data_IF_459890929844
#
_entry.id   IF_459890929844
#
_cell.length_a   1.000
_cell.length_b   1.000
_cell.length_c   1.000
_cell.angle_alpha   90.00
_cell.angle_beta   90.00
_cell.angle_gamma   90.00
#
_symmetry.space_group_name_H-M   'P 1'
#
loop_
_entity.id
_entity.type
_entity.pdbx_description
1 polymer ?
#
# COMPACT_ATOMS: atom_id res chain seq x y z
N UNK A 1 -1.21 26.17 4.88
CA UNK A 1 0.41 26.07 3.53
C UNK A 1 0.50 27.02 2.73
N UNK A 2 1.76 26.66 2.43
CA UNK A 2 1.77 28.03 1.35
C UNK A 2 1.27 27.62 0.25
N UNK A 3 0.21 28.52 -0.78
CA UNK A 3 -0.33 27.97 -1.44
C UNK A 3 0.47 27.56 -2.88
N UNK A 4 1.84 27.85 -2.58
CA UNK A 4 2.47 27.68 -3.76
C UNK A 4 3.31 26.31 -4.17
N UNK A 5 3.12 25.83 -3.23
CA UNK A 5 3.92 23.97 -2.71
C UNK A 5 2.75 22.86 -3.90
N UNK A 6 3.16 22.49 -4.04
CA UNK A 6 2.58 21.05 -5.36
C UNK A 6 2.94 19.83 -4.71
N UNK A 7 2.42 19.14 -3.55
CA UNK A 7 2.67 18.11 -2.84
C UNK A 7 3.14 16.66 -3.34
N UNK A 8 3.41 15.91 -2.94
CA UNK A 8 3.02 14.24 -3.71
C UNK A 8 1.76 13.66 -3.56
N UNK A 9 1.10 14.13 -2.60
CA UNK A 9 -0.46 13.67 -2.85
C UNK A 9 -1.18 15.02 -1.87
N UNK A 10 -2.52 14.80 -2.21
CA UNK A 10 -3.71 15.30 -1.79
C UNK A 10 -4.87 14.56 -1.46
N UNK A 11 -5.01 14.92 -0.48
CA UNK A 11 -6.17 13.94 0.47
C UNK A 11 -7.73 13.51 -0.38
N UNK A 12 -8.05 12.61 -0.85
CA UNK A 12 -9.30 12.85 -1.38
C UNK A 12 -10.59 13.35 -0.15
N UNK A 13 -11.16 14.31 -0.16
CA UNK A 13 -12.33 14.56 0.85
C UNK A 13 -13.91 14.75 0.42
N UNK A 14 -14.60 14.07 1.13
CA UNK A 14 -15.79 13.77 1.17
C UNK A 14 -16.34 15.14 1.00
N UNK A 15 -17.68 15.29 0.55
CA UNK A 15 -18.65 16.69 0.70
C UNK A 15 -18.70 16.63 2.20
N UNK A 16 -18.66 18.09 2.40
CA UNK A 16 -18.65 18.55 3.98
C UNK A 16 -20.05 18.45 4.69
N UNK A 17 -21.07 19.04 3.95
CA UNK A 17 -22.24 18.81 4.43
C UNK A 17 -23.38 17.67 4.17
N UNK A 18 -22.98 16.92 3.46
CA UNK A 18 -23.17 14.90 3.74
C UNK A 18 -22.45 14.24 5.09
N UNK A 19 -21.14 14.67 5.23
CA UNK A 19 -20.29 14.57 6.22
C UNK A 19 -20.87 14.96 7.36
N UNK A 20 -21.55 15.95 7.43
CA UNK A 20 -21.79 16.44 8.70
C UNK A 20 -23.10 16.16 8.98
N UNK A 21 -23.90 15.72 8.07
CA UNK A 21 -25.47 15.22 8.34
C UNK A 21 -24.71 13.45 8.36
N UNK A 22 -23.74 12.55 7.96
CA UNK A 22 -23.54 11.69 8.79
C UNK A 22 -23.16 12.30 9.91
N UNK A 23 -22.75 12.84 10.45
CA UNK A 23 -22.28 13.07 11.98
C UNK A 23 -23.33 13.57 12.86
N UNK A 24 -24.41 14.06 12.38
CA UNK A 24 -25.97 14.17 13.32
C UNK A 24 -26.17 12.57 13.60
N UNK A 25 -26.36 12.03 12.51
CA UNK A 25 -26.94 10.56 12.49
C UNK A 25 -26.38 9.40 13.56
N UNK A 26 -24.80 9.67 13.53
CA UNK A 26 -23.93 8.98 14.73
C UNK A 26 -24.23 9.55 16.00
N UNK A 27 -24.60 11.09 15.84
CA UNK A 27 -24.23 11.67 17.50
C UNK A 27 -25.92 11.71 17.77
N UNK A 28 -26.71 11.72 16.99
CA UNK A 28 -28.29 11.10 17.37
C UNK A 28 -28.34 9.74 17.75
N UNK A 29 -27.90 9.34 17.46
CA UNK A 29 -27.60 7.33 17.92
C UNK A 29 -27.02 6.89 19.10
N UNK A 30 -26.27 7.89 19.22
CA UNK A 30 -25.30 7.81 20.00
C UNK A 30 -24.11 6.76 20.19
N UNK A 31 -23.92 5.85 18.87
CA UNK A 31 -23.09 4.58 18.67
C UNK A 31 -22.42 5.40 17.84
N UNK A 32 -20.93 5.17 18.54
CA UNK A 32 -19.53 6.05 17.83
C UNK A 32 -18.53 4.85 17.53
N UNK A 33 -18.49 3.90 18.20
CA UNK A 33 -17.73 2.62 17.67
C UNK A 33 -18.37 0.98 17.79
N UNK A 34 -16.93 0.25 18.25
CA UNK A 34 -18.15 -1.46 18.06
C UNK A 34 -18.99 -1.74 17.00
N UNK A 35 -18.34 -1.40 16.00
CA UNK A 35 -18.84 -2.36 14.81
C UNK A 35 -20.61 -1.66 14.38
N UNK A 36 -20.70 -0.23 14.72
CA UNK A 36 -21.91 0.26 14.48
C UNK A 36 -22.71 0.39 12.97
N UNK A 37 -23.54 1.09 12.62
CA UNK A 37 -24.14 1.28 11.10
C UNK A 37 -23.19 1.72 10.58
N UNK A 38 -22.56 2.80 10.78
CA UNK A 38 -21.48 3.21 9.40
C UNK A 38 -20.22 2.13 9.12
N UNK A 39 -19.97 1.15 10.33
CA UNK A 39 -18.73 -0.12 9.59
C UNK A 39 -19.50 -0.35 9.12
N UNK A 40 -20.52 -1.35 9.65
CA UNK A 40 -21.06 -2.69 8.54
C UNK A 40 -21.39 -2.08 7.61
N UNK A 41 -22.42 -0.59 7.06
CA UNK A 41 -22.15 -0.34 5.45
C UNK A 41 -21.01 -0.17 5.22
N UNK A 42 -19.73 0.33 5.51
CA UNK A 42 -18.25 0.41 4.55
C UNK A 42 -18.10 -0.88 4.75
N UNK A 43 -17.99 -2.10 5.66
CA UNK A 43 -17.55 -3.37 5.18
C UNK A 43 -18.23 -3.89 4.16
N UNK A 44 -19.30 -4.02 4.19
CA UNK A 44 -20.32 -4.30 2.60
C UNK A 44 -20.19 -3.86 1.39
N UNK A 45 -20.18 -2.55 1.62
CA UNK A 45 -19.19 -1.38 0.77
C UNK A 45 -18.20 -1.83 -0.32
N UNK A 46 -17.18 -1.57 0.83
CA UNK A 46 -15.85 -2.25 0.26
C UNK A 46 -16.08 -3.78 -0.61
N UNK A 47 -16.64 -4.71 0.33
CA UNK A 47 -16.69 -6.24 -0.45
C UNK A 47 -17.54 -6.07 -2.07
N UNK A 48 -18.01 -5.33 -2.03
CA UNK A 48 -19.29 -5.17 -3.26
C UNK A 48 -18.09 -4.32 -4.02
N UNK A 49 -17.30 -2.99 -3.56
CA UNK A 49 -16.45 -2.34 -4.87
C UNK A 49 -15.68 -3.03 -5.08
N UNK A 50 -14.78 -3.49 -4.35
CA UNK A 50 -13.33 -4.39 -4.25
C UNK A 50 -13.58 -5.72 -4.89
N UNK A 51 -14.72 -5.83 -5.29
CA UNK A 51 -14.98 -7.51 -5.49
C UNK A 51 -14.40 -8.52 -4.82
N UNK A 52 -14.62 -8.55 -3.78
CA UNK A 52 -14.40 -9.26 -2.55
C UNK A 52 -15.14 -10.16 -1.42
N UNK A 53 -14.84 -11.23 -1.19
CA UNK A 53 -15.75 -12.04 -0.15
C UNK A 53 -16.41 -11.54 1.48
N UNK A 54 -15.26 -10.83 1.80
CA UNK A 54 -14.77 -10.48 2.95
C UNK A 54 -13.68 -9.60 3.28
N UNK A 55 -14.24 -8.39 3.75
CA UNK A 55 -13.49 -7.31 4.24
C UNK A 55 -13.68 -7.26 6.15
N UNK A 56 -12.77 -6.66 7.01
CA UNK A 56 -12.43 -6.48 7.98
C UNK A 56 -12.10 -4.97 8.24
N UNK A 57 -12.82 -3.55 8.63
CA UNK A 57 -11.84 -2.61 8.98
C UNK A 57 -10.96 -2.52 10.09
N UNK A 58 -10.37 -1.64 9.59
CA UNK A 58 -9.16 -1.18 10.90
C UNK A 58 -8.79 0.12 10.86
N UNK A 59 -8.53 0.49 11.93
CA UNK A 59 -8.04 2.04 12.70
C UNK A 59 -6.76 2.63 11.60
N UNK A 60 -6.09 1.54 11.00
CA UNK A 60 -4.43 1.81 10.41
C UNK A 60 -4.45 0.84 9.47
N UNK A 61 -3.22 0.53 8.56
CA UNK A 61 -3.00 0.00 7.42
C UNK A 61 -1.73 -1.00 8.33
N UNK A 62 -1.27 -0.72 9.46
CA UNK A 62 -0.21 -1.57 9.99
C UNK A 62 -1.22 -2.64 10.83
N UNK A 63 -2.17 -2.30 11.53
CA UNK A 63 -2.53 -3.21 12.12
C UNK A 63 -3.14 -4.33 11.55
N UNK A 64 -3.74 -4.94 10.67
CA UNK A 64 -4.58 -5.93 10.00
C UNK A 64 -3.05 -6.56 9.52
N UNK A 65 -1.48 -5.84 9.27
CA UNK A 65 -1.14 -6.79 9.03
C UNK A 65 -0.42 -7.49 10.14
N UNK A 66 -0.18 -7.39 11.36
CA UNK A 66 0.14 -7.61 12.74
C UNK A 66 -0.98 -8.91 13.16
N UNK A 67 -2.60 -8.41 13.01
CA UNK A 67 -3.38 -9.59 13.17
C UNK A 67 -2.86 -10.14 12.20
N UNK A 68 -2.92 -10.25 10.99
CA UNK A 68 -2.90 -11.33 9.89
C UNK A 68 -1.71 -12.86 10.13
N UNK A 69 -1.01 -11.99 10.55
CA UNK A 69 0.28 -12.67 10.80
C UNK A 69 0.00 -13.78 12.39
N UNK A 70 -0.62 -13.14 13.47
CA UNK A 70 -1.66 -13.83 14.34
C UNK A 70 -2.70 -14.62 14.09
N UNK A 71 -3.43 -14.28 13.52
CA UNK A 71 -4.74 -14.95 13.14
C UNK A 71 -4.45 -16.03 11.96
N UNK A 72 -3.00 -16.15 11.21
CA UNK A 72 -1.94 -17.47 10.84
C UNK A 72 -1.20 -18.11 11.31
N UNK A 73 -1.06 -17.75 12.19
CA UNK A 73 -0.13 -18.42 13.38
C UNK A 73 1.68 -18.16 12.64
N UNK A 74 1.68 -17.64 12.12
CA UNK A 74 2.96 -16.72 11.29
C UNK A 74 4.09 -16.65 12.81
N UNK A 75 5.22 -17.51 12.09
CA UNK A 75 6.16 -17.73 13.32
C UNK A 75 7.32 -17.82 12.48
N UNK A 76 8.49 -18.04 13.24
CA UNK A 76 9.78 -18.19 12.56
C UNK A 76 10.06 -17.15 11.31
N UNK A 77 10.40 -17.18 10.38
CA UNK A 77 11.16 -16.37 9.31
C UNK A 77 9.82 -15.98 8.27
N UNK A 78 10.04 -15.28 7.44
CA UNK A 78 8.87 -14.80 6.96
C UNK A 78 10.01 -13.83 5.74
N UNK A 79 9.58 -14.36 3.92
CA UNK A 79 10.09 -13.39 3.34
C UNK A 79 9.27 -12.19 2.69
N UNK A 80 10.12 -11.67 2.72
CA UNK A 80 9.69 -10.31 2.40
C UNK A 80 10.83 -9.27 1.60
N UNK A 81 10.34 -7.53 1.15
CA UNK A 81 11.03 -6.87 0.27
C UNK A 81 11.78 -5.79 1.18
N UNK A 82 12.84 -5.28 0.64
CA UNK A 82 12.79 -4.10 1.26
C UNK A 82 12.63 -3.26 0.92
N UNK A 83 12.16 -3.37 -0.31
CA UNK A 83 11.86 -1.95 -0.83
C UNK A 83 10.00 -1.69 -0.99
N UNK A 84 9.93 -1.46 0.00
CA UNK A 84 8.47 -0.82 0.79
C UNK A 84 8.60 -0.13 2.24
N UNK A 85 7.24 0.58 2.01
CA UNK A 85 6.96 1.04 3.34
C UNK A 85 7.62 0.73 4.49
N UNK A 86 8.33 0.79 5.52
CA UNK A 86 8.64 0.25 7.12
C UNK A 86 7.72 -0.72 7.85
N UNK A 87 6.26 0.09 7.82
CA UNK A 87 5.52 -1.14 7.95
C UNK A 87 5.00 -2.75 7.94
N UNK A 88 5.48 -2.95 6.60
CA UNK A 88 5.69 -4.36 5.79
C UNK A 88 6.41 -4.86 7.47
N UNK A 89 7.83 -4.63 7.05
CA UNK A 89 8.34 -5.31 8.33
C UNK A 89 8.42 -5.44 9.52
N UNK A 90 8.20 -4.08 9.85
CA UNK A 90 7.54 -3.35 11.31
C UNK A 90 6.80 -4.61 11.97
N UNK A 91 5.83 -5.28 11.38
CA UNK A 91 4.55 -6.22 11.62
C UNK A 91 5.67 -7.36 12.28
N UNK A 92 6.22 -7.59 11.39
CA UNK A 92 7.16 -9.42 11.55
C UNK A 92 7.95 -8.56 12.71
N UNK A 93 8.77 -8.06 12.96
CA UNK A 93 9.42 -7.56 14.16
C UNK A 93 8.55 -7.65 15.11
N UNK A 94 7.27 -7.05 15.12
CA UNK A 94 6.81 -6.68 16.07
C UNK A 94 5.76 -7.81 16.91
N UNK A 95 5.94 -9.35 15.86
CA UNK A 95 5.43 -10.06 16.11
C UNK A 95 6.21 -11.44 16.77
N UNK A 96 7.81 -11.02 16.70
CA UNK A 96 8.70 -11.71 16.99
C UNK A 96 9.21 -12.68 16.17
N UNK A 97 9.11 -12.13 14.43
CA UNK A 97 9.57 -13.27 13.43
C UNK A 97 10.53 -12.23 12.91
N UNK A 98 11.70 -12.86 11.95
CA UNK A 98 12.66 -12.45 11.37
C UNK A 98 12.28 -12.16 10.20
N UNK A 99 12.43 -11.30 9.70
CA UNK A 99 12.23 -11.06 8.32
C UNK A 99 13.20 -11.24 7.40
N UNK A 100 13.38 -12.37 5.90
CA UNK A 100 13.96 -12.14 5.43
C UNK A 100 13.58 -11.99 3.95
N UNK A 101 15.23 -10.77 3.70
CA UNK A 101 14.72 -9.99 2.52
C UNK A 101 15.15 -10.27 1.55
N UNK A 102 14.36 -10.53 0.22
CA UNK A 102 14.55 -10.93 -0.83
C UNK A 102 14.70 -9.76 -2.39
N UNK A 103 15.68 -9.77 -3.22
CA UNK A 103 15.71 -8.56 -3.65
C UNK A 103 14.75 -8.46 -4.51
N UNK A 104 14.28 -7.50 -5.52
CA UNK A 104 13.13 -6.91 -6.76
C UNK A 104 13.55 -6.92 -7.82
N UNK A 105 12.51 -7.44 -8.87
CA UNK A 105 12.24 -7.21 -9.99
C UNK A 105 12.21 -5.52 -10.53
N UNK A 106 13.40 -5.01 -11.27
CA UNK A 106 13.49 -3.90 -11.68
C UNK A 106 12.21 -3.71 -12.42
N UNK A 107 11.88 -3.76 -12.86
CA UNK A 107 10.78 -3.77 -14.38
C UNK A 107 9.49 -3.65 -13.54
N UNK A 108 9.47 -3.94 -12.33
CA UNK A 108 8.50 -3.85 -11.30
C UNK A 108 8.19 -3.24 -10.33
N UNK A 109 9.33 -3.29 -9.56
CA UNK A 109 9.80 -3.14 -7.99
C UNK A 109 9.34 -4.02 -7.42
N UNK A 110 8.64 -4.76 -7.47
CA UNK A 110 8.31 -6.36 -6.58
C UNK A 110 9.01 -7.33 -6.28
N UNK A 111 8.45 -7.64 -5.10
CA UNK A 111 9.47 -8.93 -4.77
C UNK A 111 9.87 -9.86 -6.18
N UNK A 112 11.06 -10.55 -6.84
CA UNK A 112 11.07 -11.17 -7.64
C UNK A 112 11.26 -12.70 -7.02
N UNK A 113 9.97 -13.49 -7.76
CA UNK A 113 9.80 -14.52 -7.81
C UNK A 113 11.00 -15.94 -7.70
N UNK A 114 11.92 -15.16 -8.27
CA UNK A 114 12.77 -16.14 -9.20
C UNK A 114 13.67 -16.51 -7.91
N UNK A 115 13.87 -15.59 -6.91
CA UNK A 115 14.84 -15.53 -5.75
C UNK A 115 14.14 -15.95 -4.69
N UNK A 116 13.05 -16.18 -4.42
CA UNK A 116 12.21 -16.54 -3.15
C UNK A 116 12.40 -17.73 -2.79
N UNK A 117 12.69 -18.59 -3.61
CA UNK A 117 13.05 -20.23 -3.32
C UNK A 117 14.45 -20.55 -2.57
N UNK A 118 15.52 -19.23 -3.31
CA UNK A 118 16.87 -19.32 -2.33
C UNK A 118 16.76 -19.13 -0.92
N UNK A 119 15.96 -18.43 -0.61
CA UNK A 119 15.70 -17.95 0.90
C UNK A 119 15.06 -18.72 1.12
N UNK A 120 14.29 -19.64 1.19
CA UNK A 120 13.51 -20.70 2.13
C UNK A 120 14.69 -21.09 3.09
N UNK A 121 13.94 -21.48 4.15
CA UNK A 121 14.58 -22.44 5.10
C UNK A 121 13.64 -23.28 5.62
N UNK A 122 14.08 -24.06 6.77
CA UNK A 122 13.19 -24.94 7.44
C UNK A 122 12.20 -23.91 8.64
N UNK A 123 12.75 -22.86 8.98
CA UNK A 123 11.72 -22.30 9.39
C UNK A 123 11.25 -21.07 9.24
N UNK A 124 11.22 -20.99 7.60
CA UNK A 124 10.50 -20.36 6.84
C UNK A 124 8.85 -20.67 6.53
N UNK A 125 7.75 -19.93 7.19
CA UNK A 125 6.28 -20.47 7.43
C UNK A 125 5.32 -19.57 6.52
N UNK A 126 6.09 -18.23 5.88
CA UNK A 126 5.19 -17.11 5.25
C UNK A 126 5.86 -16.36 4.37
N UNK A 127 5.33 -16.01 3.25
CA UNK A 127 5.73 -15.10 2.29
C UNK A 127 4.95 -13.26 2.38
N UNK A 128 6.04 -12.73 2.46
CA UNK A 128 4.63 -11.11 2.90
C UNK A 128 5.99 -10.93 1.42
N UNK A 129 5.15 -10.31 0.51
CA UNK A 129 5.32 -9.50 -0.64
C UNK A 129 3.99 -8.42 -0.46
N UNK A 130 4.80 -7.12 -1.15
CA UNK A 130 4.04 -5.70 -1.69
C UNK A 130 3.75 -5.35 -2.87
N UNK A 131 2.37 -4.97 -3.49
CA UNK A 131 1.88 -4.54 -4.22
C UNK A 131 2.52 -3.03 -4.79
N UNK A 132 3.78 -3.00 -4.61
CA UNK A 132 4.44 -1.68 -4.76
C UNK A 132 3.94 -0.77 -5.75
N UNK A 133 3.41 0.42 -5.40
CA UNK A 133 2.75 1.34 -5.88
C UNK A 133 1.50 1.05 -6.37
N UNK A 134 0.74 -0.07 -6.03
CA UNK A 134 -0.29 -0.78 -6.89
C UNK A 134 0.00 -1.91 -7.86
N UNK A 135 1.46 -1.70 -8.30
CA UNK A 135 1.66 -2.76 -9.34
C UNK A 135 1.17 -4.10 -9.31
N UNK A 136 0.73 -4.84 -9.76
CA UNK A 136 0.40 -6.26 -8.90
C UNK A 136 1.96 -7.21 -9.53
N UNK A 137 2.19 -7.47 -7.90
CA UNK A 137 3.29 -8.30 -7.84
C UNK A 137 2.79 -10.51 -8.53
N UNK A 138 3.70 -10.99 -9.45
CA UNK A 138 3.35 -12.28 -10.36
C UNK A 138 3.01 -12.91 -9.03
N UNK A 139 1.15 -13.10 -8.94
CA UNK A 139 0.69 -13.62 -8.09
C UNK A 139 0.82 -15.32 -8.23
N UNK A 140 1.10 -15.78 -9.47
CA UNK A 140 0.72 -16.81 -9.47
C UNK A 140 2.33 -17.77 -9.27
N UNK A 141 3.38 -17.23 -9.63
CA UNK A 141 4.84 -17.49 -9.48
C UNK A 141 4.84 -17.80 -7.92
N UNK A 142 4.36 -16.48 -6.98
CA UNK A 142 4.63 -16.50 -5.88
C UNK A 142 3.57 -18.24 -4.99
N UNK A 143 2.63 -18.04 -5.60
CA UNK A 143 1.10 -18.75 -5.06
C UNK A 143 1.94 -20.16 -5.13
N UNK A 144 2.45 -20.41 -6.66
CA UNK A 144 3.01 -21.86 -7.02
C UNK A 144 4.09 -22.68 -6.16
N UNK A 145 5.30 -21.30 -5.73
CA UNK A 145 6.27 -21.71 -4.58
C UNK A 145 5.33 -21.47 -3.56
N UNK A 146 4.34 -21.16 -2.97
CA UNK A 146 4.19 -20.84 -1.51
C UNK A 146 3.56 -22.74 -1.12
N UNK A 147 2.53 -23.16 -2.17
CA UNK A 147 2.07 -24.56 -2.49
C UNK A 147 3.28 -25.64 -2.63
N UNK A 148 4.06 -25.58 -3.14
CA UNK A 148 5.21 -25.90 -3.00
C UNK A 148 6.25 -26.25 -1.65
N UNK A 149 5.91 -25.26 -0.73
CA UNK A 149 6.73 -25.27 0.61
C UNK A 149 5.66 -25.26 1.67
N UNK A 150 4.40 -25.61 0.93
CA UNK A 150 3.45 -25.08 2.34
C UNK A 150 3.42 -24.31 3.58
N UNK A 151 4.20 -22.91 2.42
CA UNK A 151 3.59 -21.39 3.14
C UNK A 151 2.67 -20.83 2.99
N UNK A 152 2.35 -19.73 3.68
CA UNK A 152 1.37 -18.77 3.51
C UNK A 152 1.40 -17.63 2.75
N UNK A 153 0.57 -17.02 2.32
CA UNK A 153 0.93 -15.59 1.36
C UNK A 153 0.19 -14.68 2.07
N UNK A 154 0.97 -13.42 2.53
CA UNK A 154 -0.24 -12.19 2.70
C UNK A 154 0.33 -10.86 2.03
N UNK A 155 -0.40 -10.76 1.22
CA UNK A 155 -0.38 -9.07 0.83
C UNK A 155 0.05 -7.69 1.47
N UNK A 156 0.88 -7.12 1.42
CA UNK A 156 0.86 -5.81 2.02
C UNK A 156 0.07 -5.15 0.65
N UNK A 157 -1.11 -4.74 0.42
CA UNK A 157 -1.56 -4.29 -0.50
C UNK A 157 -2.14 -2.57 -0.18
N UNK A 158 -1.17 -2.24 0.68
CA UNK A 158 -1.64 -0.91 1.13
C UNK A 158 -1.64 0.42 -0.32
N UNK A 159 -1.10 0.14 -1.36
CA UNK A 159 -1.24 0.58 -2.51
C UNK A 159 -2.14 0.52 -3.33
N UNK A 160 -2.77 -0.93 -3.41
CA UNK A 160 -3.16 -1.65 -4.89
C UNK A 160 -4.90 -1.41 -4.44
N UNK A 161 -5.86 -0.81 -3.77
CA UNK A 161 -6.94 -0.21 -3.58
C UNK A 161 -7.74 -0.39 -4.99
N UNK A 162 -8.41 -1.36 -5.68
CA UNK A 162 -9.39 -1.02 -6.62
C UNK A 162 -8.74 -1.41 -7.98
N UNK A 163 -7.10 -2.20 -7.92
CA UNK A 163 -6.10 -2.71 -8.89
C UNK A 163 -6.96 -3.78 -9.08
N UNK A 164 -7.16 -4.22 -10.21
CA UNK A 164 -7.66 -5.64 -11.20
C UNK A 164 -6.98 -6.18 -11.89
N UNK A 165 -6.40 -6.99 -12.48
CA UNK A 165 -5.96 -7.91 -13.23
C UNK A 165 -7.06 -8.93 -13.87
N UNK A 166 -6.83 -8.47 -15.21
CA UNK A 166 -7.63 -9.43 -15.98
C UNK A 166 -9.37 -9.34 -15.88
N UNK A 167 -9.76 -8.22 -14.84
CA UNK A 167 -10.79 -7.77 -14.51
C UNK A 167 -11.52 -8.69 -13.06
N UNK A 168 -10.06 -9.11 -12.44
CA UNK A 168 -10.17 -10.32 -11.02
C UNK A 168 -10.18 -9.06 -10.27
N UNK A 169 -10.18 -9.07 -9.12
CA UNK A 169 -9.51 -7.88 -8.12
C UNK A 169 -8.08 -8.54 -7.47
N UNK A 170 -7.35 -8.01 -7.68
CA UNK A 170 -5.85 -8.74 -6.99
C UNK A 170 -5.94 -8.81 -5.83
N UNK A 171 -7.06 -8.44 -4.78
CA UNK A 171 -6.86 -8.80 -3.23
C UNK A 171 -7.45 -9.78 -3.32
N UNK A 172 -7.61 -10.81 -4.39
CA UNK A 172 -8.14 -12.06 -4.05
C UNK A 172 -6.93 -13.07 -3.86
N UNK A 173 -5.40 -12.71 -4.50
CA UNK A 173 -4.74 -13.69 -4.45
C UNK A 173 -3.68 -13.36 -2.69
N UNK A 174 -3.53 -14.93 -3.22
CA UNK A 174 -2.83 -15.35 -1.25
C UNK A 174 -3.95 -15.86 -0.45
N UNK A 175 -3.65 -16.02 0.53
CA UNK A 175 -4.70 -16.68 1.88
C UNK A 175 -5.28 -15.00 2.70
N UNK A 176 -4.51 -13.83 2.61
CA UNK A 176 -5.24 -12.48 2.70
C UNK A 176 -4.58 -11.23 2.31
N UNK A 177 -5.24 -10.35 1.83
CA UNK A 177 -4.50 -8.68 1.47
C UNK A 177 -4.60 -7.95 2.50
N UNK A 178 -3.88 -6.68 2.93
CA UNK A 178 -4.08 -5.60 4.03
C UNK A 178 -4.21 -4.27 2.73
N UNK A 179 -4.79 -3.74 3.37
CA UNK A 179 -5.59 -2.21 2.97
C UNK A 179 -5.02 -1.28 3.79
N UNK A 180 -4.43 -0.31 3.62
CA UNK A 180 -3.95 1.23 4.09
C UNK A 180 -5.18 2.45 3.70
N UNK A 181 -5.58 2.77 4.13
CA UNK A 181 -6.93 3.95 4.46
C UNK A 181 -6.40 5.72 4.80
N UNK A 182 -5.15 5.65 4.69
CA UNK A 182 -4.59 6.59 5.36
C UNK A 182 -4.61 7.82 4.44
N UNK A 183 -4.30 9.16 4.91
CA UNK A 183 -4.92 10.31 3.99
C UNK A 183 -4.42 10.29 2.71
N UNK A 184 -3.07 9.73 2.54
CA UNK A 184 -2.20 10.00 1.28
C UNK A 184 -2.66 8.96 0.18
N UNK A 185 -3.59 7.74 0.57
CA UNK A 185 -4.36 6.79 -0.35
C UNK A 185 -5.05 7.29 -1.12
N UNK A 186 -5.10 6.31 -2.11
CA UNK A 186 -6.15 6.81 -3.43
C UNK A 186 -7.66 6.88 -2.78
N UNK A 187 -8.08 5.98 -1.97
CA UNK A 187 -9.34 6.01 -1.42
C UNK A 187 -8.59 5.57 0.32
N UNK A 188 -9.43 6.84 1.00
CA UNK A 188 -9.02 7.53 2.62
C UNK A 188 -10.19 7.45 3.37
N UNK A 189 -10.30 7.11 4.73
CA UNK A 189 -10.76 7.12 5.81
C UNK A 189 -10.23 8.36 6.81
N UNK A 190 -9.20 9.24 6.14
CA UNK A 190 -8.21 9.89 7.24
C UNK A 190 -6.98 9.09 7.64
N UNK A 191 -7.18 8.12 8.35
CA UNK A 191 -6.86 7.39 8.91
C UNK A 191 -7.43 5.72 8.76
N UNK A 192 -6.69 4.38 8.64
CA UNK A 192 -7.55 3.37 8.78
C UNK A 192 -7.24 2.30 7.94
N UNK A 193 -7.65 1.33 7.76
CA UNK A 193 -7.16 0.15 6.81
C UNK A 193 -8.16 -1.12 6.66
N UNK A 194 -7.68 -1.87 5.73
CA UNK A 194 -8.53 -3.62 5.94
C UNK A 194 -7.87 -4.31 6.14
N UNK A 195 -8.45 -5.55 5.91
CA UNK A 195 -8.10 -7.00 5.38
C UNK A 195 -9.53 -7.52 4.63
N UNK A 196 -8.56 -8.05 3.62
CA UNK A 196 -9.76 -8.99 2.95
C UNK A 196 -9.04 -10.74 3.27
N UNK A 197 -9.95 -11.46 3.10
CA UNK A 197 -9.59 -13.14 3.65
C UNK A 197 -10.96 -13.26 2.73
N UNK A 198 -10.82 -14.56 2.79
CA UNK A 198 -11.76 -15.86 1.48
C UNK A 198 -12.94 -16.71 2.34
N UNK A 199 -13.02 -16.72 3.35
CA UNK A 199 -13.75 -17.51 4.22
C UNK A 199 -14.36 -16.41 5.52
N UNK A 200 -15.39 -17.22 5.83
CA UNK A 200 -16.53 -16.63 6.88
C UNK A 200 -15.74 -16.77 7.93
N UNK A 201 -15.10 -18.18 8.70
CA UNK A 201 -14.19 -18.34 9.86
C UNK A 201 -13.35 -17.72 9.90
N UNK A 202 -12.39 -17.05 9.11
CA UNK A 202 -11.25 -16.48 9.06
C UNK A 202 -11.64 -15.04 8.79
N UNK A 203 -12.55 -14.37 8.75
CA UNK A 203 -13.21 -13.28 8.57
C UNK A 203 -13.57 -13.13 10.40
N UNK A 204 -14.10 -14.17 11.39
CA UNK A 204 -15.10 -13.94 12.15
C UNK A 204 -14.07 -13.99 13.47
N UNK A 205 -12.52 -14.76 12.97
CA UNK A 205 -11.50 -14.70 14.15
C UNK A 205 -10.75 -13.29 14.07
N UNK A 206 -10.43 -12.64 12.55
CA UNK A 206 -9.77 -11.65 12.51
C UNK A 206 -11.07 -10.39 13.43
N UNK A 207 -12.20 -10.33 13.13
CA UNK A 207 -13.62 -9.68 14.24
C UNK A 207 -12.64 -10.14 15.79
N UNK A 208 -12.27 -11.00 16.11
CA UNK A 208 -12.25 -11.08 17.38
C UNK A 208 -11.19 -10.50 17.66
N UNK A 209 -10.26 -10.72 17.09
CA UNK A 209 -8.59 -10.65 17.18
C UNK A 209 -8.62 -9.12 17.33
N UNK A 210 -9.45 -8.10 16.23
CA UNK A 210 -9.58 -6.60 16.54
C UNK A 210 -10.22 -6.07 17.27
N UNK A 211 -10.83 -6.88 18.07
CA UNK A 211 -11.54 -6.51 19.34
C UNK A 211 -10.97 -7.22 20.32
N UNK A 212 -9.35 -7.33 20.79
CA UNK A 212 -8.95 -8.02 22.25
C UNK A 212 -8.90 -9.50 21.93
N UNK A 213 -9.78 -10.32 21.15
CA UNK A 213 -10.01 -11.51 21.19
C UNK A 213 -11.27 -11.94 21.80
N UNK A 214 -12.40 -11.18 22.14
CA UNK A 214 -13.73 -11.50 22.64
C UNK A 214 -14.13 -11.59 21.56
N UNK A 215 -14.81 -13.14 21.60
CA UNK A 215 -15.73 -13.91 20.80
C UNK A 215 -17.42 -13.25 21.66
N UNK A 216 -17.37 -13.03 22.96
CA UNK A 216 -18.49 -12.62 23.25
C UNK A 216 -17.87 -11.83 24.99
N UNK A 217 -18.94 -11.71 26.16
CA UNK A 217 -19.17 -10.83 26.96
C UNK A 217 -17.95 -11.67 28.00
N UNK A 218 -17.42 -13.18 27.90
CA UNK A 218 -16.81 -13.86 28.78
C UNK A 218 -15.69 -14.46 28.43
N UNK A 219 -15.91 -14.69 26.70
CA UNK A 219 -14.89 -15.70 26.00
C UNK A 219 -13.51 -14.94 25.12
N UNK A 220 -12.76 -15.10 25.87
CA UNK A 220 -11.49 -14.60 24.34
C UNK A 220 -10.63 -15.72 24.49
N UNK A 221 -10.65 -15.79 22.97
CA UNK A 221 -10.46 -16.90 22.11
C UNK A 221 -8.90 -16.80 21.55
N UNK A 222 -8.54 -15.67 21.84
CA UNK A 222 -7.02 -15.28 21.56
C UNK A 222 -6.68 -14.22 21.77
N UNK A 223 -5.12 -13.14 22.05
CA UNK A 223 -4.18 -12.21 22.44
C UNK A 223 -4.93 -11.14 21.24
N UNK A 224 -5.67 -10.70 20.90
CA UNK A 224 -6.12 -9.81 20.14
C UNK A 224 -5.78 -8.46 20.85
N UNK A 225 -6.05 -7.42 20.18
CA UNK A 225 -5.30 -5.82 20.25
C UNK A 225 -6.65 -4.89 20.09
N UNK A 226 -6.64 -3.74 20.50
CA UNK A 226 -7.94 -2.98 19.66
C UNK A 226 -7.57 -1.72 18.91
N UNK A 227 -8.03 -2.77 17.80
CA UNK A 227 -7.92 -1.83 16.34
C UNK A 227 -8.94 -1.42 15.76
N UNK A 228 -10.40 -1.40 15.94
CA UNK A 228 -11.57 -1.43 15.47
C UNK A 228 -11.94 0.18 14.64
N UNK A 229 -12.50 0.08 13.58
CA UNK A 229 -12.38 1.90 13.18
C UNK A 229 -13.44 2.20 13.86
N UNK A 230 -13.72 2.77 13.80
CA UNK A 230 -15.03 4.00 14.70
C UNK A 230 -15.85 4.60 13.11
N UNK A 231 -17.10 5.01 14.03
CA UNK A 231 -18.14 5.10 12.77
C UNK A 231 -17.88 6.88 12.06
N UNK A 232 -17.33 7.26 12.86
CA UNK A 232 -16.61 8.98 12.04
C UNK A 232 -16.01 8.72 10.67
N UNK A 233 -14.94 7.51 10.91
CA UNK A 233 -14.17 7.22 10.10
C UNK A 233 -15.01 6.49 8.67
N UNK A 234 -15.76 5.39 9.18
CA UNK A 234 -16.67 4.87 8.42
C UNK A 234 -17.60 5.86 7.59
N UNK A 235 -18.35 6.42 8.53
CA UNK A 235 -18.75 7.43 7.31
C UNK A 235 -17.99 7.70 6.41
N UNK A 236 -17.32 9.05 7.07
CA UNK A 236 -16.15 9.33 6.02
C UNK A 236 -15.80 8.55 4.60
N UNK A 237 -15.62 7.29 4.93
CA UNK A 237 -15.37 5.99 3.97
C UNK A 237 -16.23 5.86 3.12
N UNK A 238 -17.12 5.95 3.49
CA UNK A 238 -18.94 5.58 2.67
C UNK A 238 -18.80 6.99 1.90
N UNK A 239 -18.49 7.97 2.00
CA UNK A 239 -18.66 9.07 1.00
C UNK A 239 -17.76 9.07 0.02
N UNK A 240 -16.28 9.02 0.52
CA UNK A 240 -15.15 8.83 -0.17
C UNK A 240 -15.54 7.97 -1.51
N UNK A 241 -16.01 6.85 -1.05
CA UNK A 241 -16.17 5.54 -2.08
C UNK A 241 -16.88 5.95 -3.34
N UNK A 242 -17.73 7.12 -2.46
CA UNK A 242 -18.61 7.31 -4.36
C UNK A 242 -17.79 8.08 -4.85
N UNK A 243 -16.98 8.34 -4.80
CA UNK A 243 -16.60 9.51 -5.90
C UNK A 243 -14.96 8.91 -5.97
N UNK A 244 -14.49 7.73 -5.74
CA UNK A 244 -13.19 7.07 -5.66
C UNK A 244 -12.83 6.58 -7.78
N UNK A 245 -13.75 6.45 -8.15
CA UNK A 245 -13.25 5.90 -9.63
C UNK A 245 -12.95 7.72 -10.06
N UNK A 246 -13.90 8.27 -10.05
CA UNK A 246 -13.42 9.59 -10.57
C UNK A 246 -11.99 10.37 -10.34
N UNK A 247 -11.66 10.03 -8.93
CA UNK A 247 -10.07 10.23 -8.33
C UNK A 247 -9.06 9.68 -9.04
N UNK A 248 -9.80 7.80 -9.68
CA UNK A 248 -8.39 7.04 -9.93
C UNK A 248 -8.41 7.89 -11.38
N UNK A 249 -9.82 8.16 -12.75
CA UNK A 249 -9.86 8.54 -13.65
C UNK A 249 -8.94 9.95 -13.60
N UNK A 250 -8.98 11.07 -12.64
CA UNK A 250 -8.34 11.82 -12.97
C UNK A 250 -6.54 11.85 -12.33
N UNK A 251 -6.41 10.95 -11.76
CA UNK A 251 -4.75 10.24 -11.98
C UNK A 251 -4.39 9.85 -12.77
N UNK A 252 -5.52 8.85 -13.92
CA UNK A 252 -4.97 8.43 -15.48
C UNK A 252 -4.23 9.08 -16.04
N UNK A 253 -5.11 10.29 -15.89
CA UNK A 253 -4.62 11.83 -16.91
C UNK A 253 -3.59 12.30 -16.68
N UNK A 254 -3.48 12.60 -15.31
CA UNK A 254 -2.18 13.12 -14.66
C UNK A 254 -1.20 11.73 -15.15
N UNK A 255 -0.97 10.59 -15.16
CA UNK A 255 0.13 9.31 -15.42
C UNK A 255 0.33 10.09 -17.14
N UNK A 256 -1.02 10.09 -17.59
CA UNK A 256 -0.71 9.86 -19.42
C UNK A 256 0.12 11.38 -19.82
N UNK A 257 -0.26 12.54 -19.07
CA UNK A 257 0.35 13.60 -19.33
C UNK A 257 1.79 14.02 -19.02
N UNK A 258 2.35 12.93 -17.83
CA UNK A 258 3.89 12.84 -17.57
C UNK A 258 4.33 11.77 -18.82
N UNK A 259 3.73 11.00 -18.63
CA UNK A 259 4.33 9.88 -20.20
C UNK A 259 5.06 10.29 -21.22
N UNK A 260 3.83 11.50 -21.61
CA UNK A 260 3.73 11.83 -23.39
C UNK A 260 5.16 12.94 -23.10
N UNK A 261 5.20 13.91 -21.62
CA UNK A 261 6.20 14.41 -21.56
C UNK A 261 7.64 14.26 -21.16
N UNK A 262 7.87 12.92 -20.40
CA UNK A 262 9.18 12.64 -20.47
C UNK A 262 9.49 11.44 -21.38
N UNK A 263 8.60 10.62 -21.89
CA UNK A 263 9.20 9.73 -22.68
C UNK A 263 10.54 9.84 -23.89
N UNK A 264 10.54 11.34 -24.13
CA UNK A 264 12.02 11.23 -24.75
C UNK A 264 13.03 12.48 -23.94
N UNK A 265 12.98 12.13 -22.40
CA UNK A 265 14.12 12.76 -21.86
C UNK A 265 15.11 12.13 -21.54
N UNK A 266 16.17 12.45 -22.15
CA UNK A 266 17.13 11.51 -21.61
C UNK A 266 17.70 11.53 -20.41
N UNK A 267 17.90 10.09 -19.84
CA UNK A 267 18.25 9.34 -18.64
C UNK A 267 17.16 9.57 -17.38
N UNK A 268 15.83 9.80 -17.99
CA UNK A 268 14.81 9.97 -16.99
C UNK A 268 13.72 8.46 -17.51
N UNK A 269 13.58 7.44 -16.90
CA UNK A 269 12.63 6.70 -16.92
C UNK A 269 11.34 6.32 -16.37
N UNK A 270 10.39 5.35 -16.87
CA UNK A 270 9.16 5.36 -16.01
C UNK A 270 8.81 4.25 -16.28
N UNK A 271 7.56 3.37 -15.88
CA UNK A 271 6.77 2.62 -16.09
C UNK A 271 5.50 2.69 -16.90
N UNK A 272 5.25 1.98 -17.88
CA UNK A 272 4.21 2.12 -18.58
C UNK A 272 3.01 1.19 -17.60
N UNK A 273 2.02 1.26 -18.57
CA UNK A 273 0.58 0.28 -18.22
C UNK A 273 1.05 -0.94 -18.23
N UNK A 274 0.93 -2.11 -17.44
CA UNK A 274 0.79 -3.35 -17.50
C UNK A 274 -0.68 -3.67 -18.27
N UNK A 275 0.24 -4.46 -19.83
CA UNK A 275 -1.37 -5.08 -20.12
C UNK A 275 -2.93 -6.28 -19.39
N UNK A 276 -3.79 -5.62 -19.09
CA UNK A 276 -4.68 -6.38 -18.57
C UNK A 276 -4.97 -5.82 -17.04
N UNK A 277 -4.30 -4.49 -16.80
CA UNK A 277 -4.31 -4.18 -15.42
C UNK A 277 -5.09 -2.97 -15.39
N UNK A 278 -6.23 -2.83 -14.36
CA UNK A 278 -7.10 -1.47 -14.07
C UNK A 278 -5.78 -1.46 -12.80
N UNK A 279 -5.36 -0.51 -13.18
CA UNK A 279 -4.26 0.25 -12.22
C UNK A 279 -5.02 1.77 -11.35
N UNK A 280 -4.72 1.73 -10.28
CA UNK A 280 -5.28 2.95 -9.62
C UNK A 280 -4.62 4.49 -9.12
N UNK A 281 -3.18 4.12 -10.40
CA UNK A 281 -2.35 5.78 -9.87
C UNK A 281 -2.18 5.87 -8.86
N UNK A 282 -1.50 5.22 -7.64
CA UNK A 282 -1.34 6.04 -6.48
C UNK A 282 -0.12 6.48 -6.66
N UNK A 283 1.49 5.95 -6.98
CA UNK A 283 1.93 6.67 -7.17
C UNK A 283 2.77 7.37 -8.66
N UNK A 284 3.91 8.06 -8.99
CA UNK A 284 4.00 7.78 -10.48
C UNK A 284 5.46 8.09 -10.05
N UNK A 285 6.38 6.65 -10.02
CA UNK A 285 8.18 6.60 -9.78
C UNK A 285 8.37 7.39 -11.10
N UNK A 286 9.49 8.06 -10.82
CA UNK A 286 10.98 8.51 -12.42
C UNK A 286 11.55 7.54 -11.40
N UNK A 287 13.03 6.99 -12.64
CA UNK A 287 14.04 6.56 -12.35
C UNK A 287 15.22 7.63 -13.11
N UNK A 288 16.54 8.32 -12.58
CA UNK A 288 16.72 8.85 -13.14
C UNK A 288 18.66 8.12 -12.93
N UNK A 289 18.89 8.52 -14.35
CA UNK A 289 20.19 8.08 -14.65
C UNK A 289 20.98 8.89 -14.79
N UNK A 290 21.95 9.60 -13.95
CA UNK A 290 22.54 10.16 -13.78
C UNK A 290 23.73 10.73 -14.53
N UNK A 291 24.07 9.95 -15.15
CA UNK A 291 25.16 9.96 -16.69
C UNK A 291 24.54 10.58 -17.66
N UNK A 292 23.49 10.17 -17.57
CA UNK A 292 22.75 10.50 -19.02
C UNK A 292 21.48 11.69 -19.03
N UNK A 293 21.16 12.03 -17.87
CA UNK A 293 20.24 12.82 -17.06
C UNK A 293 21.19 14.39 -16.86
N UNK A 294 22.48 14.09 -16.09
CA UNK A 294 23.23 15.07 -16.58
C UNK A 294 23.19 16.04 -14.49
N UNK A 295 22.08 15.00 -13.80
CA UNK A 295 22.72 15.62 -12.42
C UNK A 295 21.71 14.15 -11.35
N UNK A 296 22.41 13.75 -10.49
CA UNK A 296 22.02 12.98 -9.74
C UNK A 296 20.17 12.98 -9.65
N UNK A 297 19.73 11.73 -8.52
CA UNK A 297 18.33 11.54 -8.55
C UNK A 297 18.23 12.70 -7.16
N UNK A 298 19.02 13.29 -6.05
CA UNK A 298 19.36 13.99 -5.24
C UNK A 298 19.23 15.34 -5.42
N UNK A 299 20.28 15.63 -6.77
CA UNK A 299 20.39 16.94 -7.16
C UNK A 299 18.60 17.12 -7.54
N UNK A 300 18.28 16.61 -8.50
CA UNK A 300 17.06 16.72 -9.45
C UNK A 300 15.60 16.92 -7.77
N UNK A 301 15.91 15.91 -6.77
CA UNK A 301 14.82 16.21 -5.82
C UNK A 301 14.75 17.48 -5.45
N UNK A 302 15.93 17.98 -4.97
CA UNK A 302 16.75 19.48 -4.43
C UNK A 302 16.04 20.48 -5.67
N UNK A 303 16.16 20.51 -6.78
CA UNK A 303 15.53 21.15 -7.71
C UNK A 303 14.39 21.46 -7.52
N UNK A 304 13.62 20.38 -7.48
CA UNK A 304 12.20 20.09 -7.66
C UNK A 304 11.77 20.96 -6.60
N UNK A 305 12.01 21.38 -4.95
CA UNK A 305 11.90 21.21 -4.48
C UNK A 305 11.73 22.59 -3.85
N UNK A 306 13.22 23.23 -4.58
CA UNK A 306 13.37 24.73 -4.78
C UNK A 306 12.08 25.34 -5.31
N UNK A 307 11.74 24.83 -6.60
CA UNK A 307 10.90 24.99 -7.03
C UNK A 307 9.39 25.24 -6.60
N UNK A 308 8.91 24.83 -5.56
CA UNK A 308 7.54 24.45 -4.42
C UNK A 308 6.78 23.02 -5.38
N UNK A 309 7.63 22.05 -6.08
CA UNK A 309 7.73 20.84 -6.27
C UNK A 309 8.12 19.82 -5.22
N UNK A 310 7.12 18.85 -4.29
CA UNK A 310 7.36 18.42 -3.36
C UNK A 310 6.92 16.68 -3.96
N UNK A 311 8.46 16.07 -4.32
CA UNK A 311 8.13 15.02 -4.53
C UNK A 311 8.72 13.77 -3.62
N UNK A 312 8.92 12.52 -3.65
CA UNK A 312 9.36 11.77 -2.12
C UNK A 312 9.85 10.68 -3.31
N UNK A 313 11.00 10.47 -2.43
CA UNK A 313 11.94 9.42 -2.60
C UNK A 313 11.86 8.01 -2.31
N UNK A 314 10.81 7.45 -2.80
CA UNK A 314 9.54 6.01 -2.10
C UNK A 314 10.25 4.79 -2.86
N UNK A 315 11.07 3.84 -2.53
CA UNK A 315 11.67 3.82 -0.68
C UNK A 315 13.03 4.21 -1.03
N UNK A 316 13.42 4.96 -0.09
CA UNK A 316 14.85 5.52 0.02
C UNK A 316 14.63 5.74 1.65
N UNK A 317 15.66 5.61 2.30
CA UNK A 317 16.65 4.40 2.02
C UNK A 317 15.84 3.10 2.36
N UNK A 318 16.49 2.22 2.12
CA UNK A 318 15.74 0.73 1.97
C UNK A 318 15.77 0.53 3.58
N UNK A 319 14.43 -0.33 3.79
CA UNK A 319 14.76 -1.12 4.91
C UNK A 319 15.49 -1.78 5.81
N UNK A 320 16.33 -2.17 4.45
CA UNK A 320 17.12 -3.46 5.07
C UNK A 320 18.13 -2.13 5.47
N UNK A 321 18.48 -1.33 5.18
CA UNK A 321 19.54 -0.25 5.13
C UNK A 321 19.32 -0.03 7.48
N UNK A 322 18.32 0.08 8.06
CA UNK A 322 17.71 0.70 8.84
C UNK A 322 18.09 0.09 9.90
N UNK A 323 18.83 0.62 11.65
CA UNK A 323 19.52 0.10 12.71
C UNK A 323 18.95 -0.78 13.10
N UNK A 324 17.73 -1.38 13.01
CA UNK A 324 17.26 -2.60 13.65
C UNK A 324 17.41 -3.71 12.38
N UNK A 325 17.59 -3.66 11.03
CA UNK A 325 18.09 -4.60 9.88
C UNK A 325 18.68 -4.67 9.54
N UNK A 326 19.52 -3.64 9.21
CA UNK A 326 21.03 -3.54 8.50
C UNK A 326 21.63 -4.84 9.26
N UNK A 327 22.06 -5.44 10.53
CA UNK A 327 22.35 -6.34 10.93
C UNK A 327 21.89 -7.99 10.30
N UNK A 328 20.87 -8.38 9.59
CA UNK A 328 20.49 -9.28 9.03
C UNK A 328 21.49 -9.72 8.14
N UNK A 329 21.39 -10.91 7.53
CA UNK A 329 22.16 -10.95 6.87
C UNK A 329 21.79 -10.97 5.24
N UNK A 330 20.32 -11.26 4.73
CA UNK A 330 19.38 -11.36 3.99
C UNK A 330 19.54 -9.59 3.94
N UNK A 331 20.27 -8.44 4.64
CA UNK A 331 20.09 -7.10 4.41
C UNK A 331 21.71 -6.77 3.39
N UNK A 332 22.71 -7.51 3.58
CA UNK A 332 23.21 -6.95 2.95
C UNK A 332 22.94 -6.86 1.69
N UNK A 333 23.84 -5.50 1.19
CA UNK A 333 23.80 -4.67 -0.30
C UNK A 333 23.91 -5.84 -1.55
N UNK A 334 25.00 -6.62 -1.69
CA UNK A 334 25.75 -8.00 -2.75
C UNK A 334 23.74 -8.78 -3.04
N UNK A 335 23.24 -8.89 -1.99
CA UNK A 335 22.01 -10.18 -1.83
C UNK A 335 20.93 -8.71 -2.68
N UNK A 336 20.71 -7.13 -2.44
CA UNK A 336 19.34 -6.79 -2.85
C UNK A 336 20.07 -5.72 -4.03
N UNK A 337 21.15 -6.26 -4.96
CA UNK A 337 21.46 -5.23 -5.56
C UNK A 337 20.36 -3.89 -6.25
N UNK A 338 19.10 -4.58 -7.11
CA UNK A 338 18.12 -4.53 -7.68
C UNK A 338 17.36 -3.45 -6.54
N UNK A 339 17.14 -3.59 -5.56
CA UNK A 339 16.85 -2.59 -4.72
C UNK A 339 17.48 -1.23 -4.26
N UNK A 340 19.12 -1.76 -4.30
CA UNK A 340 19.38 -0.59 -3.92
C UNK A 340 19.88 0.49 -5.21
N UNK A 341 19.61 0.09 -6.69
CA UNK A 341 19.95 0.22 -7.44
C UNK A 341 18.51 1.18 -7.65
N UNK A 342 17.44 0.90 -7.33
CA UNK A 342 16.11 1.57 -8.12
C UNK A 342 15.76 2.56 -6.29
N UNK A 343 16.31 2.42 -5.20
CA UNK A 343 16.41 3.26 -3.86
C UNK A 343 16.81 4.47 -4.51
N UNK A 344 18.18 4.71 -4.99
CA UNK A 344 19.11 5.30 -5.63
C UNK A 344 18.90 6.42 -6.82
N UNK A 345 17.88 5.40 -7.23
CA UNK A 345 16.96 6.51 -9.00
C UNK A 345 16.14 6.72 -8.89
N UNK A 346 15.14 6.74 -7.53
CA UNK A 346 13.75 6.90 -7.24
C UNK A 346 13.25 8.46 -7.02
N UNK A 347 12.39 8.99 -7.65
CA UNK A 347 11.48 9.72 -7.19
C UNK A 347 10.08 9.69 -7.29
N UNK A 348 9.50 9.67 -6.62
CA UNK A 348 7.93 9.89 -7.09
C UNK A 348 7.45 11.31 -7.42
N UNK A 349 6.63 11.12 -8.67
CA UNK A 349 6.07 12.43 -9.12
C UNK A 349 4.85 13.20 -8.15
N UNK A 350 4.69 14.06 -8.01
CA UNK A 350 3.05 14.34 -7.53
C UNK A 350 2.11 14.08 -8.26
N UNK A 351 1.44 12.96 -7.33
CA UNK A 351 0.16 12.05 -8.42
C UNK A 351 -1.02 12.21 -7.64
N UNK A 352 -2.04 12.96 -7.83
CA UNK A 352 -3.25 12.95 -7.12
C UNK A 352 -4.24 13.32 -8.06
N UNK A 353 -5.77 13.48 -7.56
CA UNK A 353 -6.73 13.66 -8.47
C UNK A 353 -7.07 15.28 -8.47
N UNK A 354 -6.37 15.86 -7.82
CA UNK A 354 -6.93 17.71 -7.42
C UNK A 354 -5.60 18.19 -8.22
N UNK A 355 -4.72 18.06 -9.06
CA UNK A 355 -4.12 18.56 -9.82
C UNK A 355 -4.10 19.49 -10.93
N UNK A 356 -3.91 20.57 -11.21
CA UNK A 356 -4.71 21.44 -12.41
C UNK A 356 -3.83 20.94 -13.63
N UNK A 357 -3.88 21.06 -14.85
CA UNK A 357 -3.06 21.54 -15.69
C UNK A 357 -1.75 22.70 -15.67
N UNK A 358 -2.32 23.42 -15.11
CA UNK A 358 -0.90 24.32 -15.03
C UNK A 358 0.23 23.90 -13.91
N UNK A 359 -0.54 23.21 -12.74
CA UNK A 359 0.88 22.49 -12.10
C UNK A 359 1.05 21.73 -12.37
N UNK A 360 0.35 20.70 -13.54
CA UNK A 360 1.15 19.48 -14.08
C UNK A 360 2.28 20.09 -14.88
N UNK A 361 1.83 21.07 -15.83
CA UNK A 361 2.82 21.62 -16.46
C UNK A 361 4.15 22.06 -15.59
N UNK A 362 3.89 22.98 -14.62
CA UNK A 362 4.84 23.47 -13.57
C UNK A 362 5.77 22.16 -13.39
N UNK A 363 5.16 21.17 -12.95
CA UNK A 363 6.13 19.74 -12.41
C UNK A 363 6.88 19.41 -13.70
N UNK A 364 6.35 19.12 -14.66
CA UNK A 364 6.72 18.59 -16.01
C UNK A 364 8.25 19.41 -16.18
N UNK A 365 7.81 20.95 -16.39
CA UNK A 365 8.96 21.75 -16.72
C UNK A 365 9.92 22.09 -15.13
N UNK A 366 9.93 21.75 -14.39
CA UNK A 366 11.36 21.16 -13.30
C UNK A 366 11.77 20.11 -13.25
N UNK A 367 11.51 19.16 -14.44
CA UNK A 367 12.46 18.04 -15.32
C UNK A 367 13.23 18.26 -16.45
N UNK A 368 12.36 19.22 -16.83
CA UNK A 368 13.03 19.27 -18.40
C UNK A 368 14.56 20.03 -17.72
N UNK A 369 15.53 20.52 -19.05
CA UNK A 369 16.82 21.35 -18.16
C UNK A 369 16.86 22.52 -18.90
#
# INVERSE_FOLDING_TARGET
MNKDIITVTSPLLPNLDEFTDSLKEIWESKWITNNGQFHQKLEAALAEYLKVPYVSLFTNGTLPLLTALQALRITGEVITTPYSFVATTHALWWNGIKPVFVDIDPSTGNIDPQKIEAAITPRTTAILPVHVYGKPCDTEAIQAIADKYGLKVIYDAAHAFGVEVNGESLLNAGDMSTLSFHATKVFNTIEGGAMVMHDEKTKQRIDYLKNFGFANEIEVVGPGINSKMDEIRSAYGLLNLKQVDAAIAARQKVAVAYREALRNVDGISFWDDMPGVRHNYSYFPIFVDAKKYGMTRDELYMKMKDQGVWGRRYFYPLISEFSTYRGLESSRPENLPNAHMMADTVICLPMHHALTEEEIDKIKNTIFR
#
